data_IF_065607008639
#
_entry.id   IF_065607008639
#
_cell.length_a   1.000
_cell.length_b   1.000
_cell.length_c   1.000
_cell.angle_alpha   90.00
_cell.angle_beta   90.00
_cell.angle_gamma   90.00
#
_symmetry.space_group_name_H-M   'P 1'
#
loop_
_entity.id
_entity.type
_entity.pdbx_description
1 polymer ?
#
# COMPACT_ATOMS: atom_id res chain seq x y z
N UNK A 1 2.34 -33.60 -4.14
CA UNK A 1 2.05 -32.21 -2.86
C UNK A 1 0.68 -31.70 -2.84
N UNK A 2 0.27 -31.77 -1.53
CA UNK A 2 -0.70 -31.35 -1.10
C UNK A 2 -1.15 -30.64 0.30
N UNK A 3 -1.35 -29.02 -0.02
CA UNK A 3 -1.30 -28.24 1.07
C UNK A 3 -2.41 -28.22 1.98
N UNK A 4 -2.15 -27.91 3.03
CA UNK A 4 -3.74 -27.12 4.02
C UNK A 4 -4.28 -26.23 3.44
N UNK A 5 -5.39 -25.88 3.58
CA UNK A 5 -6.25 -24.68 3.43
C UNK A 5 -6.92 -24.07 4.57
N UNK A 6 -6.89 -22.49 4.95
CA UNK A 6 -7.41 -21.81 5.84
C UNK A 6 -8.66 -21.36 5.53
N UNK A 7 -9.34 -21.06 6.62
CA UNK A 7 -10.92 -20.75 6.02
C UNK A 7 -10.64 -19.12 5.17
N UNK A 8 -11.92 -18.74 4.26
CA UNK A 8 -12.00 -17.70 3.35
C UNK A 8 -12.01 -16.35 4.73
N UNK A 9 -11.74 -15.62 4.21
CA UNK A 9 -12.23 -14.00 4.91
C UNK A 9 -12.06 -13.04 3.97
N UNK A 10 -12.65 -12.03 4.51
CA UNK A 10 -12.66 -10.58 3.98
C UNK A 10 -12.06 -9.90 3.90
N UNK A 11 -10.94 -9.15 3.39
CA UNK A 11 -10.04 -7.95 3.71
C UNK A 11 -10.41 -6.36 3.58
N UNK A 12 -10.03 -5.44 4.29
CA UNK A 12 -10.28 -3.88 3.94
C UNK A 12 -8.84 -3.65 3.52
N UNK A 13 -8.75 -2.95 2.53
CA UNK A 13 -7.47 -2.25 1.67
C UNK A 13 -7.54 -0.90 1.52
N UNK A 14 -6.66 -0.20 2.10
CA UNK A 14 -6.29 1.15 2.06
C UNK A 14 -4.70 1.61 1.38
N UNK A 15 -4.91 2.58 0.39
CA UNK A 15 -3.34 2.90 0.03
C UNK A 15 -3.63 4.54 0.70
N UNK A 16 -2.06 4.70 1.01
CA UNK A 16 -1.82 6.30 1.73
C UNK A 16 -0.75 6.35 1.43
N UNK A 17 -0.60 7.50 0.93
CA UNK A 17 0.90 8.52 0.31
C UNK A 17 1.02 9.60 1.05
N UNK A 18 2.14 8.96 1.64
CA UNK A 18 2.54 9.80 2.80
C UNK A 18 4.14 10.35 2.62
N UNK A 19 4.75 10.99 3.13
CA UNK A 19 6.42 11.28 2.98
C UNK A 19 7.14 10.42 3.78
N UNK A 20 8.42 10.31 2.83
CA UNK A 20 9.17 8.82 3.65
C UNK A 20 9.94 9.66 4.89
N UNK A 21 10.12 11.00 5.79
CA UNK A 21 10.24 11.41 6.43
C UNK A 21 10.13 9.92 8.05
N UNK A 22 10.94 9.59 8.54
CA UNK A 22 11.22 8.59 10.01
C UNK A 22 10.93 7.48 9.05
N UNK A 23 11.32 6.89 7.61
CA UNK A 23 10.65 5.81 6.91
C UNK A 23 11.44 4.57 8.09
N UNK A 24 12.45 4.46 8.58
CA UNK A 24 13.10 3.64 9.72
C UNK A 24 12.27 2.80 11.00
N UNK A 25 11.90 3.80 11.58
CA UNK A 25 11.05 3.90 13.01
C UNK A 25 9.98 3.15 12.13
N UNK A 26 9.18 4.73 10.82
CA UNK A 26 7.50 4.09 10.56
C UNK A 26 7.60 2.26 10.29
N UNK A 27 8.93 1.76 9.13
CA UNK A 27 8.57 0.65 8.77
C UNK A 27 8.51 -0.70 9.73
N UNK A 28 9.00 -0.04 11.30
CA UNK A 28 8.62 -1.28 12.56
C UNK A 28 7.51 -1.34 13.03
N UNK A 29 7.12 -0.03 13.61
CA UNK A 29 5.88 0.19 13.88
C UNK A 29 4.70 -0.36 12.89
N UNK A 30 4.91 -0.38 11.62
CA UNK A 30 4.22 -0.49 10.21
C UNK A 30 3.93 -2.03 10.77
N UNK A 31 4.76 -2.68 10.64
CA UNK A 31 4.99 -4.44 10.50
C UNK A 31 4.37 -4.91 11.98
N UNK A 32 4.52 -3.98 12.76
CA UNK A 32 3.85 -4.56 14.04
C UNK A 32 2.43 -4.75 14.42
N UNK A 33 1.69 -3.22 13.60
CA UNK A 33 0.25 -2.51 13.25
C UNK A 33 -0.10 -3.73 12.81
N UNK A 34 -0.26 -3.62 11.58
CA UNK A 34 -0.67 -4.43 10.21
C UNK A 34 -0.47 -6.06 10.30
N UNK A 35 -1.56 -6.32 10.12
CA UNK A 35 -1.85 -7.82 10.05
C UNK A 35 -0.83 -8.51 8.48
N UNK A 36 -1.44 -7.47 7.01
CA UNK A 36 -1.06 -7.72 5.71
C UNK A 36 -0.63 -6.29 4.90
N UNK A 37 0.17 -5.79 5.89
CA UNK A 37 0.69 -4.50 5.04
C UNK A 37 1.40 -4.61 4.57
N UNK A 38 1.80 -3.42 3.07
CA UNK A 38 2.83 -3.37 2.18
C UNK A 38 3.72 -1.75 2.12
N UNK A 39 4.74 -1.92 1.93
CA UNK A 39 5.36 -0.52 1.67
C UNK A 39 5.85 -0.34 0.12
N UNK A 40 5.23 0.43 -1.07
CA UNK A 40 5.94 0.42 -2.16
C UNK A 40 6.96 2.37 -2.06
N UNK A 41 8.12 2.42 -1.70
CA UNK A 41 9.28 3.05 -1.89
C UNK A 41 9.16 4.39 -2.91
N UNK A 42 8.71 5.16 -3.18
CA UNK A 42 9.13 6.57 -4.13
C UNK A 42 10.05 7.13 -3.85
N UNK A 43 11.57 7.18 -4.23
CA UNK A 43 13.06 7.81 -3.27
C UNK A 43 12.85 9.05 -3.92
N UNK A 44 12.55 9.08 -5.49
CA UNK A 44 12.57 10.35 -6.36
C UNK A 44 11.87 11.45 -6.03
N UNK A 45 10.23 10.96 -5.49
CA UNK A 45 9.60 12.07 -4.70
C UNK A 45 9.36 12.25 -3.34
N UNK A 46 10.51 11.42 -2.82
CA UNK A 46 10.21 11.52 -1.00
C UNK A 46 9.28 11.13 -0.66
N UNK A 47 8.38 10.13 -0.94
CA UNK A 47 7.17 9.24 -0.77
C UNK A 47 7.48 7.98 -0.69
N UNK A 48 6.89 7.61 0.26
CA UNK A 48 6.27 5.80 0.36
C UNK A 48 4.35 5.77 0.31
N UNK A 49 4.12 4.97 -0.47
CA UNK A 49 3.01 4.27 -0.44
C UNK A 49 2.50 3.21 0.30
N UNK A 50 1.99 3.51 1.62
CA UNK A 50 1.28 2.04 2.43
C UNK A 50 0.10 1.57 2.22
N UNK A 51 0.48 0.39 2.18
CA UNK A 51 -1.26 -0.47 1.95
C UNK A 51 -1.73 -0.93 3.35
N UNK A 52 -2.55 -0.11 3.73
CA UNK A 52 -3.13 -1.09 5.72
C UNK A 52 -3.89 -1.44 4.72
N UNK A 53 -3.66 -2.81 5.62
CA UNK A 53 -4.44 -4.09 5.05
C UNK A 53 -4.82 -5.01 6.68
N UNK A 54 -6.55 -5.24 6.59
CA UNK A 54 -6.55 -6.49 7.87
C UNK A 54 -7.84 -7.16 7.32
N UNK A 55 -8.13 -7.95 8.02
CA UNK A 55 -9.23 -8.72 8.18
C UNK A 55 -10.50 -8.21 8.58
N UNK A 56 -11.21 -8.28 7.97
CA UNK A 56 -12.75 -7.62 8.31
C UNK A 56 -14.20 -8.69 8.26
N UNK A 57 -14.79 -8.74 9.18
CA UNK A 57 -16.18 -9.34 8.87
C UNK A 57 -16.83 -9.62 7.73
N UNK A 58 -17.02 -10.63 7.29
CA UNK A 58 -17.99 -10.80 5.96
C UNK A 58 -19.16 -9.90 5.39
N UNK A 59 -19.74 -9.49 6.82
CA UNK A 59 -20.70 -8.41 6.57
C UNK A 59 -20.28 -7.11 6.48
N UNK A 60 -19.08 -6.38 6.49
CA UNK A 60 -18.49 -5.17 6.65
C UNK A 60 -18.86 -4.94 4.94
N UNK A 61 -19.39 -3.81 4.78
CA UNK A 61 -19.90 -3.03 3.63
C UNK A 61 -18.12 -2.47 2.62
N UNK A 62 -18.46 -2.70 1.55
CA UNK A 62 -17.41 -1.67 0.75
C UNK A 62 -17.63 -0.89 -0.32
N UNK A 63 -16.83 0.13 -0.84
CA UNK A 63 -17.34 0.84 -1.60
C UNK A 63 -17.04 0.51 -3.29
N UNK A 64 -15.94 -0.26 -3.03
CA UNK A 64 -15.48 -1.21 -4.45
C UNK A 64 -14.43 -0.18 -5.20
N UNK A 65 -13.99 0.80 -4.40
CA UNK A 65 -12.58 1.47 -4.77
C UNK A 65 -11.53 1.13 -4.69
N UNK A 66 -10.49 1.31 -5.64
CA UNK A 66 -9.07 1.14 -5.61
C UNK A 66 -8.54 2.30 -5.74
N UNK A 67 -8.28 2.47 -4.70
CA UNK A 67 -6.89 4.31 -4.22
C UNK A 67 -5.55 4.05 -4.41
N UNK A 68 -4.94 2.74 -5.19
CA UNK A 68 -3.57 2.43 -5.46
C UNK A 68 -3.46 3.55 -6.66
N UNK A 69 -2.23 3.90 -6.68
CA UNK A 69 -2.17 5.36 -7.29
C UNK A 69 -0.84 4.70 -8.39
N UNK A 70 0.01 3.34 -7.63
CA UNK A 70 0.87 3.24 -8.79
C UNK A 70 0.40 2.62 -10.31
N UNK A 71 -0.89 2.50 -10.65
CA UNK A 71 -1.50 2.32 -12.04
C UNK A 71 -2.47 3.61 -12.44
N UNK A 72 -1.97 4.44 -11.85
CA UNK A 72 -2.52 5.47 -12.73
C UNK A 72 -1.72 6.78 -13.75
N UNK A 73 -2.05 6.81 -14.87
CA UNK A 73 -1.69 7.17 -15.58
C UNK A 73 -0.60 8.34 -15.09
N UNK A 74 0.60 8.69 -15.36
CA UNK A 74 1.49 9.45 -15.10
C UNK A 74 1.90 10.53 -16.22
N UNK A 75 1.61 12.01 -15.85
CA UNK A 75 1.67 12.36 -16.77
C UNK A 75 3.21 12.24 -17.66
N UNK A 76 3.58 12.60 -19.00
CA UNK A 76 4.91 12.32 -19.62
C UNK A 76 5.51 13.39 -19.48
N UNK A 77 5.47 14.24 -19.58
CA UNK A 77 6.09 15.47 -18.75
C UNK A 77 7.01 15.66 -17.40
N UNK A 78 6.34 15.04 -16.45
CA UNK A 78 6.45 14.92 -15.02
C UNK A 78 7.58 13.47 -15.29
N UNK A 79 7.32 12.68 -15.74
CA UNK A 79 8.00 11.33 -16.03
C UNK A 79 9.48 11.87 -16.26
N UNK A 80 9.53 12.74 -17.62
CA UNK A 80 11.04 13.18 -18.15
C UNK A 80 11.59 14.01 -17.00
N UNK A 81 10.56 14.75 -16.14
CA UNK A 81 11.97 15.80 -15.40
C UNK A 81 12.49 14.83 -14.53
N UNK A 82 11.66 13.96 -13.80
CA UNK A 82 12.08 12.62 -13.00
C UNK A 82 13.19 11.58 -13.76
N UNK A 83 13.53 11.70 -15.24
CA UNK A 83 14.56 10.82 -15.11
C UNK A 83 15.78 11.90 -15.68
N UNK A 84 15.27 13.19 -15.28
CA UNK A 84 16.48 14.21 -15.68
C UNK A 84 17.16 14.46 -14.52
N UNK A 85 16.58 14.80 -13.43
CA UNK A 85 17.14 15.46 -12.13
C UNK A 85 18.13 14.03 -11.90
#
# INVERSE_FOLDING_TARGET
>A
VTLQMEPMFKRSITHELVADDGLEDYIERFGRTTEFGDITWYPEQKRLSRRVDFRVPLTEPGNGENDFTGYRSLLSTLTESLRKA
#
